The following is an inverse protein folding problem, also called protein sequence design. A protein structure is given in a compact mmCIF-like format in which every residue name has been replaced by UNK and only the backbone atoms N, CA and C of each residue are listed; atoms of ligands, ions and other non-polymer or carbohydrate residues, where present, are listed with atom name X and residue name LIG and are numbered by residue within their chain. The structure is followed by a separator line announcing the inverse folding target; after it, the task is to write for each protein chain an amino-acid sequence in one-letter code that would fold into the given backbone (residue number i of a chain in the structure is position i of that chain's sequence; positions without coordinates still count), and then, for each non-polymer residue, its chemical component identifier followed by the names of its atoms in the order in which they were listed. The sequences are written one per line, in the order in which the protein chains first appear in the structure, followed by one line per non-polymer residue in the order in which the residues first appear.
data_IF_979158815768
#
_entry.id   IF_979158815768
#
_cell.length_a   1.000
_cell.length_b   1.000
_cell.length_c   1.000
_cell.angle_alpha   90.00
_cell.angle_beta   90.00
_cell.angle_gamma   90.00
#
_symmetry.space_group_name_H-M   'P 1'
#
loop_
_entity.id
_entity.type
_entity.pdbx_description
1 polymer ?
#
# COMPACT_ATOMS: atom_id res chain seq x y z
N UNK A 1 28.63 26.40 -24.63
CA UNK A 1 27.13 25.42 -24.92
C UNK A 1 26.49 25.96 -23.10
N UNK A 2 25.44 27.19 -22.94
CA UNK A 2 25.15 27.82 -21.82
C UNK A 2 24.06 26.17 -21.33
N UNK A 3 24.26 25.90 -20.24
CA UNK A 3 23.50 24.84 -19.68
C UNK A 3 22.30 25.80 -19.15
N UNK A 4 21.02 25.18 -19.78
CA UNK A 4 20.06 25.84 -19.51
C UNK A 4 19.07 25.43 -18.19
N UNK A 5 19.33 25.84 -17.24
CA UNK A 5 18.52 25.10 -15.62
C UNK A 5 17.30 25.16 -16.51
N UNK A 6 16.16 23.90 -15.49
CA UNK A 6 14.63 23.86 -15.88
C UNK A 6 14.34 24.61 -15.72
N UNK A 7 14.83 25.89 -14.83
CA UNK A 7 13.74 26.62 -14.58
C UNK A 7 13.80 27.57 -15.46
N UNK A 8 14.94 28.17 -16.40
CA UNK A 8 15.01 28.63 -17.18
C UNK A 8 13.77 27.71 -18.29
N UNK A 9 13.82 26.76 -18.74
CA UNK A 9 13.13 25.92 -19.49
C UNK A 9 11.85 25.90 -19.05
N UNK A 10 11.52 25.84 -17.83
CA UNK A 10 9.87 26.45 -17.62
C UNK A 10 9.59 27.43 -17.53
N UNK A 11 10.03 28.39 -17.36
CA UNK A 11 10.09 30.11 -17.68
C UNK A 11 9.89 30.50 -19.28
N UNK A 12 10.17 29.83 -20.17
CA UNK A 12 10.20 30.17 -21.93
C UNK A 12 8.98 29.48 -22.63
N UNK A 13 8.53 28.11 -21.96
CA UNK A 13 7.75 27.54 -21.94
C UNK A 13 6.38 28.35 -22.85
N UNK A 14 5.66 28.25 -23.77
CA UNK A 14 4.54 28.42 -24.33
C UNK A 14 3.54 27.63 -23.64
N UNK A 15 2.87 27.72 -22.63
CA UNK A 15 2.09 26.67 -22.48
C UNK A 15 0.96 26.64 -23.24
N UNK A 16 0.32 28.28 -23.99
CA UNK A 16 -0.75 27.81 -24.62
C UNK A 16 -0.43 26.90 -25.77
N UNK A 17 0.77 26.89 -26.67
CA UNK A 17 1.13 26.35 -27.70
C UNK A 17 1.24 24.79 -27.54
N UNK A 18 1.27 24.44 -26.42
CA UNK A 18 1.41 23.03 -26.00
C UNK A 18 -0.15 22.59 -26.11
N UNK A 19 -0.83 23.54 -25.81
CA UNK A 19 -2.41 23.02 -25.55
C UNK A 19 -3.21 22.90 -26.81
N UNK A 20 -3.03 24.11 -27.54
CA UNK A 20 -3.79 24.13 -28.91
C UNK A 20 -3.30 23.42 -29.85
N UNK A 21 -1.61 22.81 -30.11
CA UNK A 21 -1.33 22.40 -30.95
C UNK A 21 0.02 21.21 -30.61
N UNK A 22 0.11 20.37 -29.96
CA UNK A 22 0.78 19.49 -29.24
C UNK A 22 1.81 19.35 -30.34
N UNK A 23 1.38 18.83 -31.60
CA UNK A 23 2.53 18.09 -32.44
C UNK A 23 3.16 18.98 -32.73
N UNK A 24 3.13 20.19 -32.89
CA UNK A 24 3.70 21.18 -33.69
C UNK A 24 4.93 22.04 -32.53
N UNK A 25 4.06 22.05 -31.34
CA UNK A 25 4.84 22.22 -30.05
C UNK A 25 6.42 21.26 -29.78
N UNK A 26 6.02 19.77 -30.23
CA UNK A 26 7.21 18.78 -29.97
C UNK A 26 7.47 18.65 -31.27
N UNK A 27 7.40 19.19 -32.42
CA UNK A 27 8.44 19.72 -33.67
C UNK A 27 9.43 20.65 -33.26
N UNK A 28 9.12 22.18 -32.74
CA UNK A 28 9.56 23.18 -32.71
C UNK A 28 10.56 23.12 -31.10
N UNK A 29 10.32 22.09 -30.80
CA UNK A 29 11.27 22.29 -29.04
C UNK A 29 11.98 21.37 -29.23
N UNK A 30 11.21 19.82 -30.04
CA UNK A 30 12.04 18.57 -29.44
C UNK A 30 12.35 18.15 -31.02
N UNK A 31 12.22 18.26 -32.06
CA UNK A 31 11.96 17.54 -33.45
C UNK A 31 11.63 16.52 -33.45
N UNK A 32 10.71 16.08 -32.46
CA UNK A 32 10.22 15.13 -32.46
C UNK A 32 8.25 15.31 -33.75
N UNK A 33 8.54 14.57 -34.84
CA UNK A 33 7.42 14.40 -35.53
C UNK A 33 6.77 13.38 -35.08
N UNK A 34 5.65 13.46 -34.16
CA UNK A 34 4.59 12.81 -34.02
C UNK A 34 2.89 13.81 -34.50
N UNK A 35 2.13 12.67 -35.27
CA UNK A 35 0.90 13.45 -35.48
C UNK A 35 -0.14 13.27 -33.97
N UNK A 36 -0.92 14.31 -34.08
CA UNK A 36 -1.58 14.74 -33.24
C UNK A 36 -2.51 13.53 -33.05
N UNK A 37 -2.95 12.46 -33.63
CA UNK A 37 -3.25 11.46 -33.38
C UNK A 37 -2.87 10.35 -32.49
N UNK A 38 -1.20 10.13 -32.92
CA UNK A 38 -0.69 9.45 -32.53
C UNK A 38 -0.25 9.87 -30.68
N UNK A 39 -0.20 10.86 -30.32
CA UNK A 39 -0.22 11.44 -29.68
C UNK A 39 -1.27 11.47 -28.10
N UNK A 40 -2.57 11.76 -28.69
CA UNK A 40 -3.89 11.22 -28.29
C UNK A 40 -4.00 9.81 -27.98
N UNK A 41 -3.33 8.74 -28.54
CA UNK A 41 -3.56 7.51 -28.54
C UNK A 41 -2.33 6.82 -27.28
N UNK A 42 -1.07 7.68 -27.41
CA UNK A 42 0.06 7.39 -26.69
C UNK A 42 -0.46 8.05 -25.10
N UNK A 43 -1.21 9.12 -25.25
CA UNK A 43 -1.70 9.72 -23.93
C UNK A 43 -3.08 8.84 -23.39
N UNK A 44 -4.01 8.09 -24.00
CA UNK A 44 -5.02 7.12 -23.97
C UNK A 44 -4.16 5.79 -23.02
N UNK A 45 -3.13 5.27 -24.12
CA UNK A 45 -2.42 4.11 -23.15
C UNK A 45 -1.64 4.50 -21.90
N UNK A 46 -1.49 5.47 -21.63
CA UNK A 46 -1.02 6.16 -20.50
C UNK A 46 -1.82 6.38 -18.86
N UNK A 47 -2.83 6.76 -19.55
CA UNK A 47 -3.90 6.96 -18.93
C UNK A 47 -4.80 5.31 -18.35
N UNK A 48 -4.97 4.72 -19.28
CA UNK A 48 -4.90 3.09 -18.66
C UNK A 48 -4.10 2.35 -17.87
N UNK A 49 -2.81 2.92 -18.35
CA UNK A 49 -1.62 2.21 -17.78
C UNK A 49 -1.97 2.48 -15.88
N UNK A 50 -2.37 3.61 -15.85
CA UNK A 50 -2.64 4.17 -14.10
C UNK A 50 -3.78 3.56 -13.55
N UNK A 51 -4.61 4.28 -14.56
CA UNK A 51 -5.99 3.36 -14.13
C UNK A 51 -5.92 2.20 -13.91
N UNK A 52 -5.62 1.28 -14.56
CA UNK A 52 -5.11 -0.52 -13.90
C UNK A 52 -4.46 -0.69 -12.83
N UNK A 53 -3.46 0.34 -12.32
CA UNK A 53 -2.93 0.45 -11.59
C UNK A 53 -3.31 0.70 -10.19
N UNK A 54 -4.36 1.99 -10.38
CA UNK A 54 -4.94 2.53 -9.38
C UNK A 54 -6.27 1.19 -9.08
N UNK A 55 -6.53 0.84 -9.79
CA UNK A 55 -7.92 -0.42 -9.97
C UNK A 55 -7.30 -1.89 -8.72
N UNK A 56 -5.89 -1.83 -9.32
CA UNK A 56 -5.36 -3.19 -8.82
C UNK A 56 -5.08 -2.51 -6.95
N UNK A 57 -4.57 -1.76 -7.00
CA UNK A 57 -4.22 -0.87 -5.49
C UNK A 57 -5.62 -0.81 -4.53
N UNK A 58 -6.84 -0.16 -4.92
CA UNK A 58 -8.12 -0.46 -4.74
C UNK A 58 -8.16 -1.37 -4.48
N UNK A 59 -8.00 -2.44 -4.97
CA UNK A 59 -8.97 -3.78 -5.07
C UNK A 59 -7.96 -5.09 -4.04
N UNK A 60 -6.69 -4.69 -4.29
CA UNK A 60 -5.82 -5.24 -2.71
C UNK A 60 -6.64 -5.13 -1.73
N UNK A 61 -6.57 -3.51 -1.27
CA UNK A 61 -6.79 -2.56 -0.09
C UNK A 61 -8.20 -3.08 0.28
N UNK A 62 -9.24 -3.48 -0.74
CA UNK A 62 -10.50 -3.69 -0.50
C UNK A 62 -10.93 -5.12 0.01
N UNK A 63 -9.65 -6.16 -0.64
CA UNK A 63 -9.25 -7.50 -0.52
C UNK A 63 -8.77 -7.57 1.30
N UNK A 64 -7.90 -6.69 1.36
CA UNK A 64 -7.25 -6.50 2.81
C UNK A 64 -8.68 -6.27 3.93
N UNK A 65 -9.31 -5.22 3.60
CA UNK A 65 -10.59 -4.78 4.28
C UNK A 65 -11.48 -5.95 4.38
N UNK A 66 -11.77 -6.44 3.54
CA UNK A 66 -12.27 -7.70 3.52
C UNK A 66 -12.29 -8.86 4.49
N UNK A 67 -10.87 -9.13 4.52
CA UNK A 67 -9.91 -10.26 5.21
C UNK A 67 -10.14 -9.37 6.70
N UNK A 68 -10.44 -8.48 6.95
CA UNK A 68 -10.18 -7.60 8.61
C UNK A 68 -11.99 -7.45 9.00
N UNK A 69 -12.65 -7.25 8.00
CA UNK A 69 -14.53 -7.64 8.39
C UNK A 69 -14.62 -9.01 7.93
N UNK A 70 -14.24 -9.90 7.90
CA UNK A 70 -14.31 -11.44 8.24
C UNK A 70 -13.88 -12.28 9.54
N UNK A 71 -13.18 -11.13 10.14
CA UNK A 71 -13.47 -11.15 11.63
C UNK A 71 -15.00 -11.20 11.91
N UNK A 72 -15.16 -11.90 11.83
CA UNK A 72 -17.03 -12.66 12.63
C UNK A 72 -17.03 -11.73 13.36
N UNK A 73 -18.30 -10.72 13.67
CA UNK A 73 -18.82 -10.52 14.92
C UNK A 73 -18.55 -11.61 16.06
N UNK A 74 -17.73 -11.18 16.85
CA UNK A 74 -17.19 -12.66 17.79
C UNK A 74 -18.79 -12.20 18.86
N UNK A 75 -19.55 -13.00 18.98
CA UNK A 75 -20.93 -13.53 19.26
C UNK A 75 -20.18 -13.34 20.64
N UNK A 76 -21.15 -12.69 21.75
CA UNK A 76 -20.75 -12.91 23.34
C UNK A 76 -21.29 -14.08 23.61
N UNK A 77 -20.65 -15.80 23.23
CA UNK A 77 -20.47 -16.75 23.83
C UNK A 77 -18.82 -16.79 24.27
N UNK A 78 -18.57 -16.27 25.72
CA UNK A 78 -17.83 -15.93 26.22
C UNK A 78 -16.80 -17.51 26.64
N UNK A 79 -16.60 -18.50 25.41
CA UNK A 79 -16.00 -19.32 25.50
C UNK A 79 -14.89 -19.63 24.04
N UNK A 80 -14.01 -18.76 23.96
CA UNK A 80 -12.78 -18.62 23.02
C UNK A 80 -12.23 -19.81 23.24
N UNK A 81 -12.19 -21.29 22.54
CA UNK A 81 -11.60 -22.54 22.92
C UNK A 81 -10.23 -22.08 23.00
N UNK A 82 -9.64 -22.97 24.17
CA UNK A 82 -8.13 -22.54 24.70
C UNK A 82 -6.80 -22.81 23.18
N UNK A 83 -7.55 -23.41 22.46
CA UNK A 83 -6.87 -23.80 21.42
C UNK A 83 -6.50 -22.69 20.14
N UNK A 84 -7.56 -21.42 20.30
CA UNK A 84 -7.56 -20.33 19.48
C UNK A 84 -6.84 -19.53 19.51
N UNK A 85 -6.67 -19.09 21.50
CA UNK A 85 -5.62 -18.46 21.70
C UNK A 85 -3.78 -18.69 21.42
N UNK A 86 -4.05 -20.28 21.66
CA UNK A 86 -3.32 -20.89 21.73
C UNK A 86 -2.16 -20.79 20.28
N UNK A 87 -3.13 -20.77 19.27
CA UNK A 87 -2.39 -21.24 17.56
C UNK A 87 -2.11 -19.55 17.59
N UNK A 88 -3.16 -18.53 18.13
CA UNK A 88 -2.70 -16.74 17.64
C UNK A 88 -1.12 -16.59 18.61
N UNK A 89 -1.08 -17.30 19.97
CA UNK A 89 0.12 -17.08 20.96
C UNK A 89 1.30 -17.85 19.45
N UNK A 90 1.37 -18.92 19.45
CA UNK A 90 2.09 -20.02 18.57
C UNK A 90 2.49 -18.96 16.85
N UNK A 91 1.50 -18.44 16.66
CA UNK A 91 1.88 -17.32 15.20
C UNK A 91 2.83 -15.97 15.67
N UNK A 92 2.53 -15.73 16.93
CA UNK A 92 3.00 -13.99 17.28
C UNK A 92 4.33 -14.39 17.77
N UNK A 93 4.90 -16.02 18.31
CA UNK A 93 6.13 -16.18 18.01
C UNK A 93 6.65 -16.81 16.56
N UNK A 94 6.13 -17.18 15.66
CA UNK A 94 6.34 -17.25 14.31
C UNK A 94 6.80 -15.89 13.72
N UNK A 95 5.76 -14.66 13.81
CA UNK A 95 6.39 -13.82 13.55
C UNK A 95 7.87 -12.99 13.79
N UNK A 96 7.90 -13.00 15.57
CA UNK A 96 9.04 -12.69 15.62
C UNK A 96 10.41 -13.27 15.27
N UNK A 97 10.06 -14.51 15.55
CA UNK A 97 11.13 -15.88 14.84
C UNK A 97 11.36 -15.26 12.88
N UNK A 98 10.72 -14.66 12.43
CA UNK A 98 10.79 -14.04 11.49
C UNK A 98 10.89 -12.54 11.12
N UNK A 99 11.69 -12.31 12.61
CA UNK A 99 12.24 -10.96 12.37
C UNK A 99 10.83 -9.89 12.58
N UNK A 100 9.70 -10.22 12.17
CA UNK A 100 8.53 -9.32 11.86
C UNK A 100 8.28 -8.88 13.41
N UNK A 101 8.94 -8.19 13.93
CA UNK A 101 8.36 -7.48 15.50
C UNK A 101 7.39 -7.16 15.44
N UNK A 102 7.10 -5.97 15.02
CA UNK A 102 5.66 -5.08 14.36
C UNK A 102 4.50 -5.93 14.43
N UNK A 103 4.84 -6.76 13.51
CA UNK A 103 3.29 -7.67 13.72
C UNK A 103 3.04 -8.87 14.76
N UNK A 104 4.06 -9.31 14.98
CA UNK A 104 4.21 -10.00 16.72
C UNK A 104 3.61 -8.83 17.67
N UNK A 105 4.14 -7.91 18.10
CA UNK A 105 3.68 -6.80 18.94
C UNK A 105 2.03 -6.97 18.61
N UNK A 106 1.43 -6.72 17.51
CA UNK A 106 0.54 -5.47 17.06
C UNK A 106 -0.73 -7.26 17.81
N UNK A 107 -0.36 -8.33 17.09
CA UNK A 107 -1.29 -9.75 17.77
C UNK A 107 -0.87 -9.95 19.23
N UNK A 108 -0.07 -9.50 19.91
CA UNK A 108 -0.32 -9.89 21.23
C UNK A 108 -0.89 -9.12 21.86
N UNK A 109 -0.70 -7.37 21.37
CA UNK A 109 -1.82 -6.40 21.82
C UNK A 109 -3.54 -6.77 21.66
N UNK A 110 -3.89 -7.32 20.53
CA UNK A 110 -4.68 -7.81 20.35
C UNK A 110 -5.21 -8.92 21.78
N UNK A 111 -3.99 -9.86 21.73
CA UNK A 111 -4.61 -11.24 22.40
C UNK A 111 -5.05 -10.41 24.18
N UNK A 112 -4.26 -9.36 24.49
CA UNK A 112 -4.16 -8.98 25.81
C UNK A 112 -6.03 -8.72 25.85
N UNK A 113 -6.92 -8.51 24.82
CA UNK A 113 -8.13 -8.20 25.31
C UNK A 113 -9.04 -9.12 25.27
N UNK A 114 -8.56 -10.25 25.06
CA UNK A 114 -9.32 -11.75 25.75
C UNK A 114 -9.21 -12.12 27.05
N UNK A 115 -10.09 -12.97 27.39
CA UNK A 115 -10.01 -13.62 28.90
C UNK A 115 -8.71 -14.57 29.08
N UNK A 116 -7.64 -14.44 29.32
CA UNK A 116 -6.52 -15.71 29.20
C UNK A 116 -6.34 -16.02 30.53
N UNK A 117 -5.69 -17.28 30.30
CA UNK A 117 -5.36 -18.10 31.25
C UNK A 117 -4.04 -18.10 32.20
N UNK A 118 -4.07 -17.94 33.30
CA UNK A 118 -2.62 -17.52 33.87
C UNK A 118 -0.98 -17.73 33.16
N UNK A 119 -1.34 -19.43 32.19
CA UNK A 119 -0.14 -19.72 31.46
C UNK A 119 -0.02 -18.92 30.64
N UNK A 120 -1.06 -18.82 29.31
CA UNK A 120 -1.25 -17.60 28.39
C UNK A 120 -0.69 -16.11 28.84
N UNK A 121 -1.07 -15.81 29.96
CA UNK A 121 -0.80 -14.41 30.07
C UNK A 121 1.25 -14.46 30.52
N UNK A 122 1.37 -15.73 31.60
CA UNK A 122 2.99 -15.40 31.19
C UNK A 122 3.74 -15.84 29.71
N UNK A 123 3.36 -16.39 29.17
CA UNK A 123 4.00 -16.86 27.87
C UNK A 123 3.77 -15.53 26.78
N UNK A 124 2.11 -14.73 26.94
CA UNK A 124 2.60 -13.13 26.14
C UNK A 124 3.33 -12.17 26.90
N UNK A 125 3.55 -12.17 28.18
CA UNK A 125 4.53 -11.36 28.77
C UNK A 125 6.45 -11.80 28.44
N UNK A 126 6.54 -13.09 28.75
CA UNK A 126 8.23 -13.12 28.50
C UNK A 126 8.40 -13.07 26.70
N UNK A 127 7.31 -13.34 26.04
CA UNK A 127 7.61 -12.60 24.48
C UNK A 127 7.68 -11.03 24.37
N UNK A 128 6.70 -10.57 25.04
CA UNK A 128 6.82 -8.75 24.80
C UNK A 128 8.33 -8.68 25.68
N UNK A 129 8.77 -8.61 26.68
CA UNK A 129 10.09 -8.64 27.20
C UNK A 129 11.42 -8.97 25.77
N UNK A 130 11.11 -9.81 25.44
CA UNK A 130 11.62 -10.09 23.97
C UNK A 130 11.91 -9.40 23.28
N UNK A 131 10.87 -8.66 23.07
CA UNK A 131 10.18 -7.33 22.13
C UNK A 131 10.52 -6.57 21.97
N UNK A 132 10.69 -5.77 23.49
CA UNK A 132 11.29 -4.78 24.29
C UNK A 132 12.44 -4.38 23.92
#
# INVERSE_FOLDING_TARGET
MLIETFEDFINRLDFNSIIQDPSKFLLDEFNIQLSNIQLIVILAIVVLFFAELTIRNIKNKNQDIKEKTSLKKVEESNEISSDVIRQKIDLAIAYMNMGKKGKSITLLKKLEKYKLTKKQLKQINQLRDKLS
#
